data_IF_436057063096
#
_entry.id   IF_436057063096
#
_cell.length_a   1.000
_cell.length_b   1.000
_cell.length_c   1.000
_cell.angle_alpha   90.00
_cell.angle_beta   90.00
_cell.angle_gamma   90.00
#
_symmetry.space_group_name_H-M   'P 1'
#
loop_
_entity.id
_entity.type
_entity.pdbx_description
1 polymer ?
#
# COMPACT_ATOMS: atom_id res chain seq x y z
N UNK A 1 8.62 -17.27 6.89
CA UNK A 1 7.69 -16.13 7.29
C UNK A 1 8.10 -14.84 7.77
N UNK A 2 8.04 -13.68 7.46
CA UNK A 2 8.37 -12.26 7.52
C UNK A 2 7.14 -11.70 8.72
N UNK A 3 7.84 -11.01 9.53
CA UNK A 3 7.66 -10.43 10.95
C UNK A 3 8.01 -8.28 10.40
N UNK A 4 6.91 -8.14 10.88
CA UNK A 4 7.14 -6.32 10.39
C UNK A 4 7.79 -6.37 11.69
N UNK A 5 9.05 -5.03 11.35
CA UNK A 5 9.89 -4.59 12.59
C UNK A 5 8.89 -3.56 13.62
N UNK A 6 8.00 -3.11 13.25
CA UNK A 6 6.87 -2.32 13.36
C UNK A 6 5.72 -2.56 13.82
N UNK A 7 5.01 -1.62 14.64
CA UNK A 7 3.79 -1.91 14.71
C UNK A 7 2.58 -1.32 13.13
N UNK A 8 1.64 -2.85 13.07
CA UNK A 8 1.03 -2.88 12.06
C UNK A 8 -0.38 -2.05 12.51
N UNK A 9 -0.53 -1.03 11.26
CA UNK A 9 -2.03 -0.31 11.39
C UNK A 9 -3.23 -1.10 10.40
N UNK A 10 -2.94 -0.92 9.74
CA UNK A 10 -3.63 -1.77 8.47
C UNK A 10 -3.16 -2.81 7.31
N UNK A 11 -3.96 -3.63 6.94
CA UNK A 11 -3.51 -4.74 5.97
C UNK A 11 -4.79 -5.16 4.77
N UNK A 12 -4.30 -4.82 3.27
CA UNK A 12 -5.13 -5.42 2.37
C UNK A 12 -4.05 -6.47 1.63
N UNK A 13 -4.87 -6.81 1.20
CA UNK A 13 -4.63 -7.93 -0.74
C UNK A 13 -5.15 -7.17 -1.83
N UNK A 14 -3.71 -6.97 -2.55
CA UNK A 14 -4.08 -6.61 -3.74
C UNK A 14 -5.08 -7.86 -4.41
N UNK A 15 -6.04 -7.72 -5.61
CA UNK A 15 -6.51 -8.56 -6.20
C UNK A 15 -5.70 -9.09 -7.16
N UNK A 16 -6.38 -10.86 -7.22
CA UNK A 16 -5.70 -12.00 -7.81
C UNK A 16 -6.83 -12.59 -8.90
N UNK A 17 -6.89 -11.65 -10.30
CA UNK A 17 -7.57 -11.23 -11.04
C UNK A 17 -7.14 -11.44 -11.98
N UNK A 18 -7.78 -11.38 -13.42
CA UNK A 18 -7.22 -10.98 -14.63
C UNK A 18 -6.99 -9.90 -14.99
N UNK A 19 -6.41 -9.08 -15.25
CA UNK A 19 -5.74 -7.91 -15.35
C UNK A 19 -4.11 -7.47 -14.89
N UNK A 20 -3.74 -8.03 -13.16
CA UNK A 20 -3.02 -8.38 -12.89
C UNK A 20 -1.90 -8.99 -13.97
N UNK A 21 -0.64 -8.47 -13.05
CA UNK A 21 0.60 -9.18 -13.60
C UNK A 21 0.46 -10.16 -13.08
N UNK A 22 1.41 -10.79 -14.40
CA UNK A 22 1.82 -12.36 -14.70
C UNK A 22 2.61 -12.91 -13.61
N UNK A 23 2.12 -14.16 -12.86
CA UNK A 23 2.64 -14.63 -11.93
C UNK A 23 2.18 -14.49 -10.25
N UNK A 24 1.59 -13.25 -10.09
CA UNK A 24 1.36 -12.93 -8.91
C UNK A 24 0.43 -13.96 -7.96
N UNK A 25 0.92 -14.30 -7.20
CA UNK A 25 0.39 -14.77 -5.71
C UNK A 25 -0.54 -14.07 -5.23
N UNK A 26 -0.89 -14.47 -4.12
CA UNK A 26 -1.16 -13.18 -3.25
C UNK A 26 -0.20 -12.41 -3.00
N UNK A 27 -0.54 -11.45 -2.75
CA UNK A 27 0.22 -9.82 -2.33
C UNK A 27 -0.23 -9.49 -1.06
N UNK A 28 0.19 -9.27 0.21
CA UNK A 28 -0.22 -8.48 1.48
C UNK A 28 0.30 -7.00 0.90
N UNK A 29 -0.73 -6.15 1.47
CA UNK A 29 0.51 -4.84 1.82
C UNK A 29 -0.43 -4.38 2.92
N UNK A 30 1.05 -4.18 3.72
CA UNK A 30 0.98 -3.76 4.78
C UNK A 30 1.25 -1.84 5.34
N UNK A 31 0.50 -1.16 6.31
CA UNK A 31 0.83 0.01 6.56
C UNK A 31 1.17 -0.77 8.18
N UNK A 32 2.53 0.08 8.29
CA UNK A 32 3.67 0.08 9.14
C UNK A 32 4.03 1.41 9.95
N UNK A 33 3.74 1.74 11.22
CA UNK A 33 4.40 2.72 12.53
C UNK A 33 5.59 3.28 11.52
N UNK A 34 6.63 2.62 10.90
CA UNK A 34 7.50 3.34 10.43
C UNK A 34 7.41 4.05 9.42
N UNK A 35 6.41 4.76 9.01
CA UNK A 35 5.69 5.56 7.69
C UNK A 35 6.07 4.79 6.79
N UNK A 36 5.88 3.13 6.82
CA UNK A 36 6.18 2.61 5.41
C UNK A 36 5.20 2.05 4.92
N UNK A 37 4.79 2.25 3.86
CA UNK A 37 4.00 0.52 2.70
C UNK A 37 4.75 -0.56 2.78
N UNK A 38 4.69 -1.44 2.67
CA UNK A 38 5.25 -2.90 2.89
C UNK A 38 4.26 -3.53 1.99
N UNK A 39 5.06 -4.17 0.96
CA UNK A 39 4.71 -5.22 -0.35
C UNK A 39 5.01 -6.58 0.02
N UNK A 40 4.30 -7.37 0.29
CA UNK A 40 4.80 -9.00 0.98
C UNK A 40 4.50 -9.97 -0.29
N UNK A 41 5.62 -10.54 -0.67
CA UNK A 41 5.27 -12.23 -1.53
C UNK A 41 6.29 -13.04 -1.27
N UNK A 42 5.32 -14.18 -1.40
CA UNK A 42 5.88 -15.23 -0.88
C UNK A 42 6.35 -15.65 0.60
N UNK A 43 5.89 -14.67 1.65
CA UNK A 43 6.44 -14.56 2.96
C UNK A 43 7.31 -14.02 3.72
N UNK A 44 7.77 -12.88 2.67
CA UNK A 44 9.26 -11.98 2.70
C UNK A 44 8.70 -10.60 1.99
N UNK A 45 9.50 -10.12 2.58
CA UNK A 45 9.21 -8.47 2.20
C UNK A 45 9.90 -8.32 0.38
N UNK A 46 9.04 -7.58 -0.22
CA UNK A 46 9.41 -7.48 -1.88
C UNK A 46 9.69 -6.23 -1.69
N UNK A 47 9.60 -4.94 -1.10
CA UNK A 47 9.64 -3.75 -1.21
C UNK A 47 8.74 -3.17 -0.12
N UNK A 48 9.57 -2.02 -0.08
CA UNK A 48 8.87 -0.77 0.27
C UNK A 48 8.70 0.51 0.12
N UNK A 49 7.97 1.23 0.73
CA UNK A 49 7.40 2.52 0.31
C UNK A 49 7.60 3.43 1.42
N UNK A 50 8.60 4.60 1.19
CA UNK A 50 8.16 5.65 2.61
C UNK A 50 7.79 6.74 2.49
N UNK A 51 7.04 7.02 3.21
CA UNK A 51 5.73 8.32 2.96
C UNK A 51 6.08 9.11 4.06
N UNK A 52 5.62 10.46 3.97
CA UNK A 52 5.72 11.68 4.05
C UNK A 52 5.33 10.90 6.16
N UNK A 53 4.43 10.64 6.35
CA UNK A 53 3.57 10.16 7.62
C UNK A 53 2.97 8.90 7.81
N UNK A 54 3.40 8.44 8.92
CA UNK A 54 2.58 7.07 9.25
C UNK A 54 0.78 6.72 8.74
N UNK A 55 1.20 5.84 7.60
CA UNK A 55 -0.12 5.23 6.96
C UNK A 55 -1.01 4.24 8.23
N UNK A 56 -2.11 4.95 8.05
CA UNK A 56 -3.38 4.18 9.14
C UNK A 56 -4.31 3.38 8.64
N UNK A 57 -4.97 3.59 7.51
CA UNK A 57 -5.38 3.12 6.74
C UNK A 57 -5.37 2.54 4.79
N UNK A 58 -5.56 1.96 4.08
CA UNK A 58 -5.71 1.48 3.19
C UNK A 58 -6.47 0.95 2.37
N UNK A 59 -6.90 0.96 0.98
CA UNK A 59 -7.83 0.75 0.58
C UNK A 59 -7.50 0.50 -0.79
N UNK A 60 -8.74 -0.47 -1.93
CA UNK A 60 -8.21 -0.61 -3.02
C UNK A 60 -8.32 0.67 -3.62
N UNK A 61 -8.18 1.07 -4.62
CA UNK A 61 -8.28 2.32 -5.73
C UNK A 61 -8.95 1.95 -6.36
N UNK A 62 -10.56 2.35 -6.58
CA UNK A 62 -11.86 2.01 -7.23
C UNK A 62 -12.17 0.39 -6.79
N UNK A 63 -12.00 0.37 -5.43
CA UNK A 63 -12.69 -1.21 -5.19
C UNK A 63 -11.70 -2.22 -6.12
N UNK A 64 -10.96 -2.25 -6.74
CA UNK A 64 -10.34 -3.05 -7.91
C UNK A 64 -9.24 -3.22 -7.93
N UNK A 65 -8.71 -2.28 -7.39
CA UNK A 65 -7.11 -1.66 -7.70
C UNK A 65 -6.64 -1.04 -8.86
N UNK A 66 -7.76 -0.55 -9.78
CA UNK A 66 -7.63 0.18 -10.86
C UNK A 66 -7.02 -0.62 -12.12
N UNK A 67 -7.38 -0.03 -13.14
CA UNK A 67 -7.11 -0.69 -14.58
C UNK A 67 -5.49 -1.75 -14.28
N UNK A 68 -4.86 -2.06 -13.67
CA UNK A 68 -3.78 -2.73 -13.64
C UNK A 68 -3.99 -3.77 -11.93
N UNK A 69 -5.01 -3.67 -11.50
CA UNK A 69 -5.22 -4.07 -10.07
C UNK A 69 -4.12 -3.77 -8.94
N UNK A 70 -3.60 -2.69 -9.33
CA UNK A 70 -2.54 -3.25 -8.17
C UNK A 70 -2.30 -1.17 -7.55
N UNK A 71 -3.52 -0.45 -7.64
CA UNK A 71 -3.34 0.65 -6.54
C UNK A 71 -3.73 1.11 -5.47
N UNK A 72 -3.34 1.64 -4.60
CA UNK A 72 -3.63 1.44 -3.16
C UNK A 72 -3.71 3.25 -2.64
N UNK A 73 -4.76 3.26 -1.92
CA UNK A 73 -5.55 4.76 -1.42
C UNK A 73 -4.98 4.66 -0.05
N UNK A 74 -3.91 5.15 0.61
CA UNK A 74 -3.79 5.25 1.85
C UNK A 74 -4.22 6.47 2.29
N UNK A 75 -4.27 6.86 4.07
CA UNK A 75 -4.26 7.98 4.48
C UNK A 75 -3.34 7.29 5.67
N UNK A 76 -3.13 8.98 6.48
CA UNK A 76 -1.89 8.88 7.22
C UNK A 76 -2.79 9.52 8.17
N UNK A 77 -1.81 9.67 9.61
CA UNK A 77 -2.54 10.45 10.60
C UNK A 77 -1.88 11.81 10.72
N UNK A 78 -1.52 12.09 10.07
CA UNK A 78 -1.28 13.83 9.71
C UNK A 78 -2.51 14.28 9.27
N UNK A 79 -3.31 13.19 8.69
CA UNK A 79 -4.23 13.36 7.91
C UNK A 79 -4.50 13.63 6.34
N UNK A 80 -2.86 13.46 5.24
CA UNK A 80 -2.80 13.33 3.97
C UNK A 80 -3.20 11.92 3.62
N UNK A 81 -4.08 12.19 2.13
CA UNK A 81 -4.39 10.56 1.06
C UNK A 81 -3.27 10.85 0.42
N UNK A 82 -3.20 9.56 -0.18
CA UNK A 82 -2.37 9.27 -1.62
C UNK A 82 -2.40 8.36 -1.80
N UNK A 83 -2.10 8.17 -3.07
CA UNK A 83 -2.01 6.92 -3.98
C UNK A 83 -1.19 6.37 -4.60
N UNK A 84 -0.83 5.10 -4.18
CA UNK A 84 0.65 4.30 -5.05
C UNK A 84 0.09 3.31 -5.93
N UNK A 85 0.95 3.06 -6.35
CA UNK A 85 1.10 2.38 -7.99
C UNK A 85 2.05 0.79 -7.57
N UNK A 86 1.54 0.22 -6.66
CA UNK A 86 2.32 -1.35 -6.72
C UNK A 86 2.49 -2.27 -7.26
N UNK A 87 3.72 -1.96 -8.73
CA UNK A 87 3.86 -3.14 -9.50
C UNK A 87 4.38 -4.16 -8.93
N UNK A 88 4.82 -5.28 -10.12
CA UNK A 88 5.93 -6.22 -9.25
C UNK A 88 7.12 -5.71 -8.72
N UNK A 89 7.76 -5.12 -9.68
CA UNK A 89 9.14 -4.30 -9.49
C UNK A 89 9.45 -3.45 -8.73
N UNK A 90 8.44 -2.40 -8.52
CA UNK A 90 8.92 -1.66 -7.36
C UNK A 90 7.54 -0.89 -7.35
N UNK A 91 7.26 -0.05 -6.05
CA UNK A 91 6.16 0.77 -5.97
C UNK A 91 6.63 2.31 -6.16
N UNK A 92 5.72 3.20 -6.86
CA UNK A 92 5.16 4.59 -6.94
C UNK A 92 4.63 5.09 -6.33
N UNK A 93 4.53 6.44 -5.75
CA UNK A 93 3.89 7.31 -5.31
C UNK A 93 3.19 7.92 -6.07
N UNK A 94 2.00 7.89 -6.57
CA UNK A 94 1.38 8.96 -7.87
C UNK A 94 1.04 9.89 -7.37
N UNK A 95 0.29 10.04 -6.12
CA UNK A 95 0.01 11.52 -5.50
C UNK A 95 0.21 11.37 -3.94
N UNK A 96 0.12 12.59 -3.46
CA UNK A 96 -0.10 12.68 -1.75
C UNK A 96 -1.00 14.16 -2.10
N UNK A 97 -2.11 14.29 -1.42
CA UNK A 97 -2.90 15.37 -0.97
C UNK A 97 -3.57 15.43 0.15
N UNK A 98 -2.72 16.86 0.73
CA UNK A 98 -3.28 17.18 2.54
C UNK A 98 -4.77 17.25 2.57
N UNK A 99 -5.71 16.85 3.59
CA UNK A 99 -7.07 17.10 3.44
C UNK A 99 -6.97 18.38 4.71
N UNK A 100 -7.30 19.23 4.42
CA UNK A 100 -7.06 20.49 5.26
C UNK A 100 -8.06 20.50 6.20
N UNK A 101 -7.89 19.93 7.40
CA UNK A 101 -8.76 19.56 9.25
C UNK A 101 -7.20 19.86 9.87
N UNK A 102 -6.40 20.79 9.64
CA UNK A 102 -5.45 21.37 10.88
C UNK A 102 -6.76 22.36 11.55
N UNK A 103 -7.51 21.70 12.75
CA UNK A 103 -8.38 22.51 13.92
C UNK A 103 -6.84 22.42 14.48
#
# INVERSE_FOLDING_TARGET
TYLCGDQINDVLCLPVVEGSWVGRGITPIIACNDKTIKVIEGSKLSYEIGLSDIPNVLHLFMNDGGFNKQKVLYGTKDGHLGLVDLSSESGTLIWEIPTKNAS
#
